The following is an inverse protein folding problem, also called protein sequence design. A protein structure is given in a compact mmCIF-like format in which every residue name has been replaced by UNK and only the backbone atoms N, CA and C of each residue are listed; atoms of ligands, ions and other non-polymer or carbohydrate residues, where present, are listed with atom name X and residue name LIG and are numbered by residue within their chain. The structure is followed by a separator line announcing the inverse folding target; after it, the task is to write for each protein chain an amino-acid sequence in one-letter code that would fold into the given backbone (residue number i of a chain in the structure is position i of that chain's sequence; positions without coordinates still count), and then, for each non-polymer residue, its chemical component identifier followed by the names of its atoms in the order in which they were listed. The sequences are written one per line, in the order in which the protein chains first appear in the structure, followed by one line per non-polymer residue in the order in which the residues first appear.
data_IF_433362020168
#
_entry.id   IF_433362020168
#
_cell.length_a   1.000
_cell.length_b   1.000
_cell.length_c   1.000
_cell.angle_alpha   90.00
_cell.angle_beta   90.00
_cell.angle_gamma   90.00
#
_symmetry.space_group_name_H-M   'P 1'
#
loop_
_entity.id
_entity.type
_entity.pdbx_description
1 polymer ?
#
# COMPACT_ATOMS: atom_id res chain seq x y z
N UNK A 1 13.93 0.88 -22.32
CA UNK A 1 12.39 1.46 -22.01
C UNK A 1 12.57 3.00 -22.82
N UNK A 2 11.27 3.60 -22.86
CA UNK A 2 11.47 5.19 -23.51
C UNK A 2 10.46 5.54 -22.36
N UNK A 3 10.96 6.71 -21.89
CA UNK A 3 10.18 7.68 -20.95
C UNK A 3 10.22 9.72 -21.62
N UNK A 4 9.73 10.12 -20.99
CA UNK A 4 9.13 11.30 -20.97
C UNK A 4 10.11 12.67 -20.39
N UNK A 5 10.71 13.61 -20.96
CA UNK A 5 11.99 14.02 -19.97
C UNK A 5 10.70 15.40 -19.76
N UNK A 6 11.82 16.08 -18.87
CA UNK A 6 10.82 17.61 -18.24
C UNK A 6 10.79 18.66 -19.70
N UNK A 7 11.09 18.26 -20.77
CA UNK A 7 10.91 19.23 -21.90
C UNK A 7 9.92 18.50 -22.45
N UNK A 8 9.17 17.21 -22.30
CA UNK A 8 8.25 16.18 -23.50
C UNK A 8 8.91 15.32 -24.33
N UNK A 9 10.32 15.68 -24.57
CA UNK A 9 10.74 14.54 -25.19
C UNK A 9 10.62 12.86 -25.09
N UNK A 10 10.77 11.94 -25.96
CA UNK A 10 10.56 10.71 -26.07
C UNK A 10 12.13 10.38 -26.11
N UNK A 11 12.82 10.08 -25.27
CA UNK A 11 14.05 9.31 -24.66
C UNK A 11 14.56 7.99 -24.28
N UNK A 12 15.45 6.94 -24.55
CA UNK A 12 15.31 5.94 -24.17
C UNK A 12 16.28 6.11 -22.61
N UNK A 13 15.72 5.34 -22.31
CA UNK A 13 16.19 5.40 -20.62
C UNK A 13 15.81 4.10 -19.92
N UNK A 14 16.43 3.45 -19.05
CA UNK A 14 16.47 1.89 -18.79
C UNK A 14 17.29 1.34 -18.15
N UNK A 15 17.94 0.77 -17.05
CA UNK A 15 18.63 0.53 -16.23
C UNK A 15 18.95 -1.14 -16.13
N UNK A 16 19.94 -1.84 -17.14
CA UNK A 16 19.57 -2.80 -16.38
C UNK A 16 20.35 -3.96 -15.93
N UNK A 17 20.40 -4.71 -14.89
CA UNK A 17 21.26 -5.32 -13.63
C UNK A 17 20.85 -6.46 -12.57
N UNK A 18 22.02 -6.76 -12.31
CA UNK A 18 21.79 -8.35 -12.53
C UNK A 18 20.81 -8.39 -10.73
N UNK A 19 19.77 -9.46 -10.47
CA UNK A 19 18.89 -9.09 -9.73
C UNK A 19 19.35 -10.88 -8.42
N UNK A 20 19.64 -10.48 -7.16
CA UNK A 20 19.47 -12.08 -6.32
C UNK A 20 18.82 -11.33 -5.04
N UNK A 21 18.47 -12.21 -5.05
CA UNK A 21 17.37 -12.14 -3.65
C UNK A 21 17.31 -13.38 -2.81
N UNK A 22 17.58 -13.18 -1.48
CA UNK A 22 17.32 -14.50 -0.48
C UNK A 22 16.49 -14.58 0.33
N UNK A 23 15.74 -15.31 1.04
CA UNK A 23 14.69 -14.91 1.79
C UNK A 23 15.36 -16.38 3.29
N UNK A 24 14.64 -15.92 4.19
CA UNK A 24 15.00 -16.46 5.45
C UNK A 24 13.24 -16.19 5.93
N UNK A 25 12.44 -17.69 6.13
CA UNK A 25 11.31 -17.82 6.89
C UNK A 25 11.49 -18.08 8.37
N UNK A 26 10.93 -17.73 9.05
CA UNK A 26 10.55 -18.49 10.51
C UNK A 26 8.72 -18.49 10.78
N UNK A 27 8.46 -19.97 10.96
CA UNK A 27 7.12 -19.99 10.88
C UNK A 27 7.16 -21.05 12.56
N UNK A 28 5.85 -20.59 13.16
CA UNK A 28 5.92 -21.31 14.23
C UNK A 28 4.04 -21.67 14.64
N UNK A 29 3.78 -22.52 14.57
CA UNK A 29 2.24 -23.43 14.63
C UNK A 29 2.15 -23.91 15.93
N UNK A 30 1.22 -23.86 17.06
CA UNK A 30 0.96 -24.21 18.39
C UNK A 30 -1.32 -24.65 17.96
N UNK A 31 -1.28 -25.93 18.07
CA UNK A 31 -2.73 -26.05 17.97
C UNK A 31 -2.94 -27.22 19.66
N UNK A 32 -4.24 -26.90 20.29
CA UNK A 32 -4.65 -27.47 21.15
C UNK A 32 -6.34 -27.24 21.49
N UNK A 33 -6.55 -28.53 21.36
CA UNK A 33 -8.17 -28.94 20.49
C UNK A 33 -8.91 -27.95 19.49
N UNK A 34 -9.70 -27.21 20.03
CA UNK A 34 -9.95 -25.81 18.84
C UNK A 34 -9.20 -24.63 19.32
N UNK A 35 -8.81 -24.46 19.58
CA UNK A 35 -7.58 -23.35 19.81
C UNK A 35 -6.16 -23.59 18.43
N UNK A 36 -6.17 -22.51 17.99
CA UNK A 36 -4.80 -22.49 17.12
C UNK A 36 -3.51 -20.86 16.92
N UNK A 37 -2.48 -21.19 17.40
CA UNK A 37 -2.00 -19.90 17.18
C UNK A 37 -0.78 -19.98 16.51
N UNK A 38 -0.55 -19.12 15.47
CA UNK A 38 0.47 -19.44 14.44
C UNK A 38 1.40 -17.77 14.43
N UNK A 39 2.78 -18.26 14.05
CA UNK A 39 3.39 -16.84 14.10
C UNK A 39 4.35 -16.82 12.75
N UNK A 40 4.20 -16.01 11.95
CA UNK A 40 5.21 -16.39 10.49
C UNK A 40 6.33 -14.77 10.70
N UNK A 41 7.60 -15.06 10.49
CA UNK A 41 8.35 -13.64 10.25
C UNK A 41 9.12 -13.88 9.01
N UNK A 42 9.39 -13.10 8.21
CA UNK A 42 10.14 -13.56 6.77
C UNK A 42 11.14 -12.31 6.50
N UNK A 43 12.31 -12.42 6.52
CA UNK A 43 13.20 -11.74 6.11
C UNK A 43 13.28 -11.66 4.43
N UNK A 44 13.37 -10.55 4.32
CA UNK A 44 14.10 -10.81 2.62
C UNK A 44 14.86 -9.80 1.89
N UNK A 45 16.06 -10.49 1.59
CA UNK A 45 17.18 -9.32 1.19
C UNK A 45 18.02 -9.71 -0.14
N UNK A 46 18.78 -8.69 -0.58
CA UNK A 46 19.64 -8.93 -1.44
C UNK A 46 19.78 -7.65 -2.32
N UNK A 47 19.58 -7.59 -3.36
CA UNK A 47 19.53 -6.76 -4.43
C UNK A 47 18.47 -7.34 -5.81
N UNK A 48 17.93 -6.27 -6.21
CA UNK A 48 17.07 -5.75 -7.07
C UNK A 48 17.49 -4.63 -7.77
N UNK A 49 17.45 -4.78 -9.42
CA UNK A 49 17.28 -3.94 -10.64
C UNK A 49 16.09 -4.18 -10.94
N UNK A 50 15.37 -2.82 -11.18
CA UNK A 50 13.85 -3.03 -11.26
C UNK A 50 14.16 -2.41 -12.39
N UNK A 51 14.97 -1.87 -13.73
CA UNK A 51 14.46 -1.14 -14.81
C UNK A 51 13.89 -0.40 -15.21
N UNK A 52 13.56 0.51 -13.98
CA UNK A 52 12.54 1.62 -14.03
C UNK A 52 13.27 2.79 -13.98
N UNK A 53 12.98 3.48 -15.20
CA UNK A 53 13.26 5.13 -15.30
C UNK A 53 11.44 5.40 -15.62
N UNK A 54 11.09 6.45 -14.96
CA UNK A 54 9.96 7.49 -14.37
C UNK A 54 9.48 8.57 -15.32
N UNK A 55 8.89 9.10 -16.17
CA UNK A 55 8.59 10.43 -16.81
C UNK A 55 9.03 11.39 -15.49
N UNK A 56 9.55 12.27 -15.88
CA UNK A 56 10.25 13.18 -15.28
C UNK A 56 8.86 14.11 -14.67
N UNK A 57 9.00 15.22 -13.65
CA UNK A 57 7.99 15.82 -13.31
C UNK A 57 9.06 17.22 -14.23
N UNK A 58 7.54 18.05 -15.00
CA UNK A 58 8.56 18.99 -15.67
C UNK A 58 8.86 20.02 -14.44
N UNK A 59 9.24 20.63 -13.81
CA UNK A 59 9.82 21.56 -12.69
C UNK A 59 10.53 22.65 -13.37
N UNK A 60 9.88 24.32 -13.49
CA UNK A 60 10.84 24.82 -14.37
C UNK A 60 12.60 24.76 -13.59
N UNK A 61 13.15 25.02 -14.42
CA UNK A 61 14.66 25.36 -14.63
C UNK A 61 15.02 24.02 -14.81
N UNK A 62 14.22 22.80 -14.75
CA UNK A 62 15.06 21.97 -15.49
C UNK A 62 15.03 21.49 -16.67
N UNK A 63 16.26 20.94 -17.44
CA UNK A 63 16.35 20.78 -18.63
C UNK A 63 16.13 19.76 -19.79
N UNK A 64 16.36 19.93 -21.17
CA UNK A 64 15.88 18.27 -21.56
C UNK A 64 17.04 17.39 -21.25
N UNK A 65 16.57 15.85 -21.32
CA UNK A 65 17.69 15.17 -20.91
C UNK A 65 19.05 15.16 -21.73
N UNK A 66 20.20 14.68 -21.22
CA UNK A 66 21.14 14.93 -21.89
C UNK A 66 20.87 13.77 -22.97
N UNK A 67 21.52 12.95 -23.91
CA UNK A 67 21.29 11.75 -24.55
C UNK A 67 22.70 10.73 -24.18
N UNK A 68 23.40 11.80 -23.58
CA UNK A 68 24.47 10.77 -22.72
C UNK A 68 24.52 9.91 -21.60
N UNK A 69 23.35 11.11 -20.86
CA UNK A 69 23.22 10.50 -19.39
C UNK A 69 21.79 11.06 -19.43
N UNK A 70 20.57 10.25 -19.73
CA UNK A 70 19.27 10.55 -19.64
C UNK A 70 18.95 10.43 -18.13
N UNK A 71 19.56 9.73 -17.58
CA UNK A 71 19.32 9.17 -15.95
C UNK A 71 19.66 10.20 -14.49
N UNK A 72 20.94 10.73 -15.42
CA UNK A 72 21.16 12.29 -14.27
C UNK A 72 20.58 13.47 -14.88
N UNK A 73 19.88 13.77 -16.10
CA UNK A 73 19.57 15.02 -16.61
C UNK A 73 17.88 14.85 -16.73
N UNK A 74 17.71 15.99 -16.65
CA UNK A 74 16.33 16.44 -18.16
C UNK A 74 15.32 15.74 -16.68
N UNK A 75 15.72 16.00 -15.46
CA UNK A 75 14.10 15.00 -14.42
C UNK A 75 13.79 14.55 -14.85
N UNK A 76 14.89 13.29 -15.35
CA UNK A 76 14.41 11.84 -15.33
C UNK A 76 14.49 10.86 -13.85
N UNK A 77 13.60 10.77 -13.81
CA UNK A 77 13.88 9.54 -11.93
C UNK A 77 14.11 8.37 -13.05
N UNK A 78 15.70 7.39 -12.67
CA UNK A 78 15.90 6.77 -13.16
C UNK A 78 16.40 5.52 -11.48
N UNK A 79 15.82 4.70 -11.45
CA UNK A 79 15.88 3.77 -10.23
C UNK A 79 17.24 3.07 -9.92
N UNK A 80 18.30 3.56 -9.28
CA UNK A 80 19.57 2.94 -9.65
C UNK A 80 19.79 1.17 -9.39
N UNK A 81 20.55 0.79 -10.74
CA UNK A 81 20.75 -0.62 -10.57
C UNK A 81 21.15 -1.34 -9.20
N UNK A 82 21.23 -2.64 -9.07
CA UNK A 82 21.33 -3.18 -8.12
C UNK A 82 20.98 -2.36 -6.44
N UNK A 83 19.67 -2.18 -6.62
CA UNK A 83 18.82 -1.94 -5.28
C UNK A 83 19.23 -2.85 -4.61
N UNK A 84 19.81 -2.25 -3.26
CA UNK A 84 19.84 -3.40 -2.21
C UNK A 84 18.57 -3.74 -1.23
N UNK A 85 17.96 -4.71 -1.46
CA UNK A 85 16.78 -5.21 -0.83
C UNK A 85 16.65 -5.06 0.34
N UNK A 86 16.41 -5.19 1.94
CA UNK A 86 15.91 -5.35 3.11
C UNK A 86 14.25 -5.35 3.12
N UNK A 87 13.66 -6.30 3.44
CA UNK A 87 12.21 -6.36 4.33
C UNK A 87 12.06 -7.12 5.27
N UNK A 88 11.22 -6.83 6.21
CA UNK A 88 10.86 -7.34 7.32
C UNK A 88 9.47 -7.79 7.53
N UNK A 89 8.68 -8.37 7.58
CA UNK A 89 7.31 -8.87 7.54
C UNK A 89 7.17 -10.25 8.64
N UNK A 90 6.31 -9.87 9.52
CA UNK A 90 5.99 -10.24 10.54
C UNK A 90 4.14 -10.92 10.54
N UNK A 91 3.80 -11.92 11.12
CA UNK A 91 2.52 -12.14 11.33
C UNK A 91 1.83 -12.94 12.81
N UNK A 92 1.00 -12.73 13.26
CA UNK A 92 0.65 -13.71 14.40
C UNK A 92 -1.29 -13.84 14.00
N UNK A 93 -1.34 -14.86 14.21
CA UNK A 93 -2.77 -15.65 14.50
C UNK A 93 -3.35 -16.09 15.47
N UNK A 94 -4.10 -15.75 15.87
CA UNK A 94 -4.74 -16.65 17.11
C UNK A 94 -6.44 -17.06 16.99
N UNK A 95 -7.09 -18.19 16.76
CA UNK A 95 -8.38 -18.57 16.52
C UNK A 95 -8.70 -19.60 17.51
N UNK A 96 -10.16 -19.56 17.57
CA UNK A 96 -10.79 -20.31 18.61
C UNK A 96 -12.18 -20.33 18.09
N UNK A 97 -12.81 -21.80 18.36
CA UNK A 97 -14.00 -21.90 17.93
C UNK A 97 -14.41 -22.85 19.47
N UNK A 98 -16.11 -22.74 19.55
CA UNK A 98 -16.64 -23.47 20.78
C UNK A 98 -17.19 -24.36 20.17
N UNK A 99 -18.18 -25.38 21.03
CA UNK A 99 -18.78 -26.19 20.98
C UNK A 99 -20.48 -25.54 20.32
N UNK A 100 -20.81 -24.37 20.86
CA UNK A 100 -22.07 -23.71 20.42
C UNK A 100 -21.77 -23.02 19.45
N UNK A 101 -21.18 -23.51 18.43
CA UNK A 101 -20.46 -22.44 17.22
C UNK A 101 -20.38 -21.39 16.56
N UNK A 102 -19.65 -20.46 18.03
CA UNK A 102 -19.24 -19.33 17.90
C UNK A 102 -17.69 -19.15 17.46
N UNK A 103 -16.48 -18.62 16.72
CA UNK A 103 -15.75 -18.56 16.51
C UNK A 103 -14.93 -17.15 16.53
N UNK A 104 -13.78 -17.44 16.99
CA UNK A 104 -13.39 -15.67 16.98
C UNK A 104 -11.69 -15.82 16.72
N UNK A 105 -11.33 -14.40 15.76
CA UNK A 105 -10.03 -14.80 15.34
C UNK A 105 -9.30 -13.36 15.70
N UNK A 106 -8.12 -13.63 15.79
CA UNK A 106 -7.43 -12.40 15.86
C UNK A 106 -6.09 -12.35 15.56
N UNK A 107 -6.03 -11.16 14.46
CA UNK A 107 -4.48 -11.27 13.56
C UNK A 107 -4.08 -10.14 13.67
N UNK A 108 -2.47 -10.22 13.94
CA UNK A 108 -1.80 -8.84 13.99
C UNK A 108 -0.77 -8.95 13.19
N UNK A 109 -0.31 -7.73 12.47
CA UNK A 109 0.81 -8.28 11.80
C UNK A 109 1.50 -6.33 11.61
N UNK A 110 3.33 -7.23 10.85
CA UNK A 110 3.71 -5.89 10.66
C UNK A 110 4.61 -6.17 9.17
N UNK A 111 4.26 -4.94 8.60
CA UNK A 111 5.01 -4.94 7.18
C UNK A 111 6.09 -3.65 6.82
N UNK A 112 7.21 -3.88 7.20
CA UNK A 112 7.98 -3.05 6.82
C UNK A 112 7.72 -1.98 5.54
N UNK A 113 8.04 -0.83 6.09
CA UNK A 113 7.51 0.58 5.17
C UNK A 113 9.23 1.21 4.98
N UNK A 114 9.61 1.53 3.56
CA UNK A 114 10.48 2.47 3.22
C UNK A 114 9.59 3.88 3.94
N UNK A 115 10.50 4.96 4.72
CA UNK A 115 10.21 6.22 5.17
C UNK A 115 10.32 7.11 3.70
N UNK A 116 10.99 6.71 2.62
CA UNK A 116 11.79 7.03 1.47
C UNK A 116 11.10 6.90 0.25
N UNK A 117 9.83 7.28 -0.33
CA UNK A 117 9.33 6.30 -1.65
C UNK A 117 10.00 6.44 -2.55
N UNK A 118 11.24 6.73 -2.69
CA UNK A 118 12.83 7.15 -3.86
C UNK A 118 13.63 6.88 -3.94
N UNK A 119 13.62 6.22 -2.66
CA UNK A 119 14.95 6.05 -1.87
C UNK A 119 15.67 4.58 -2.91
N UNK A 120 17.20 4.52 -3.19
CA UNK A 120 17.87 3.90 -3.85
C UNK A 120 17.73 2.70 -3.06
N UNK A 121 17.15 1.83 -1.58
CA UNK A 121 16.59 0.84 -1.28
C UNK A 121 15.29 0.27 -1.40
N UNK A 122 14.98 -0.80 -1.96
CA UNK A 122 13.46 -1.83 -1.33
C UNK A 122 13.53 -2.31 -0.26
N UNK A 123 12.53 -1.29 0.14
CA UNK A 123 12.10 -2.14 1.37
C UNK A 123 10.71 -2.10 1.73
N UNK A 124 9.89 -2.24 0.72
CA UNK A 124 8.54 -2.19 0.63
C UNK A 124 8.24 -3.49 -0.61
N UNK A 125 7.15 -4.75 0.51
CA UNK A 125 6.15 -5.16 -0.63
C UNK A 125 4.93 -5.69 0.06
N UNK A 126 4.36 -5.56 -1.12
CA UNK A 126 2.92 -5.67 -1.15
C UNK A 126 2.23 -6.83 -0.29
N UNK A 127 1.57 -6.70 0.71
CA UNK A 127 0.51 -7.55 1.37
C UNK A 127 -0.77 -7.84 0.01
N UNK A 128 -0.24 -9.82 -0.13
CA UNK A 128 -0.82 -10.54 -1.26
C UNK A 128 -2.55 -10.37 -0.71
N UNK A 129 -3.71 -9.67 -1.51
CA UNK A 129 -4.69 -9.88 -1.68
C UNK A 129 -5.69 -10.93 -0.80
N UNK A 130 -5.19 -12.21 -1.24
CA UNK A 130 -5.74 -13.36 -0.37
C UNK A 130 -5.12 -13.56 0.52
N UNK A 131 -4.56 -12.78 1.71
CA UNK A 131 -4.60 -13.18 3.17
C UNK A 131 -5.75 -12.26 3.97
N UNK A 132 -6.47 -11.62 2.72
CA UNK A 132 -7.73 -10.97 2.81
C UNK A 132 -7.64 -10.47 4.64
N UNK A 133 -7.00 -10.01 4.39
CA UNK A 133 -6.78 -8.35 6.40
C UNK A 133 -8.06 -7.50 6.57
N UNK A 134 -8.10 -7.11 5.19
CA UNK A 134 -9.15 -5.96 5.37
C UNK A 134 -10.11 -6.19 3.72
N UNK A 135 -11.06 -5.54 3.56
CA UNK A 135 -11.77 -5.40 2.39
C UNK A 135 -11.62 -3.99 1.56
N UNK A 136 -11.39 -2.85 2.48
CA UNK A 136 -10.77 -1.74 2.33
C UNK A 136 -9.39 -1.21 2.40
N UNK A 137 -8.96 -1.13 3.65
CA UNK A 137 -8.06 -0.62 3.89
C UNK A 137 -6.87 -0.74 3.55
N UNK A 138 -6.38 -2.34 2.82
CA UNK A 138 -5.58 -2.92 2.12
C UNK A 138 -5.31 -2.63 0.97
N UNK A 139 -6.90 -2.54 0.68
CA UNK A 139 -7.47 -3.07 -0.91
C UNK A 139 -7.63 -1.78 -1.68
N UNK A 140 -7.73 -0.34 -1.30
CA UNK A 140 -7.78 0.77 -1.54
C UNK A 140 -6.52 1.67 -1.13
N UNK A 141 -5.93 1.72 -2.52
CA UNK A 141 -4.87 2.92 -2.18
C UNK A 141 -4.69 4.33 -1.22
N UNK A 142 -3.77 4.21 -0.39
CA UNK A 142 -3.75 5.43 0.25
C UNK A 142 -4.29 6.95 -0.81
N UNK A 143 -5.12 8.21 -0.54
CA UNK A 143 -5.13 8.88 -0.83
C UNK A 143 -4.90 9.90 -1.76
N UNK A 144 -5.52 10.86 -2.73
CA UNK A 144 -4.46 10.99 -3.71
C UNK A 144 -3.60 11.83 -3.18
N UNK A 145 -2.32 12.09 -3.90
CA UNK A 145 -1.47 12.91 -3.58
C UNK A 145 -1.36 14.52 -3.75
N UNK A 146 -1.04 14.99 -3.12
CA UNK A 146 -1.40 16.47 -2.90
C UNK A 146 -0.65 16.84 -4.72
N UNK A 147 -1.98 17.42 -5.20
CA UNK A 147 -1.44 18.22 -6.42
C UNK A 147 -0.53 19.14 -6.71
N UNK A 148 0.39 19.39 -7.07
CA UNK A 148 1.44 20.65 -7.83
C UNK A 148 1.21 21.34 -8.58
N UNK A 149 0.80 22.20 -8.55
CA UNK A 149 0.61 23.04 -9.84
C UNK A 149 2.19 24.18 -10.17
N UNK A 150 2.71 24.86 -10.99
CA UNK A 150 3.31 25.97 -11.38
C UNK A 150 3.34 26.23 -12.63
N UNK A 151 4.53 26.46 -12.42
CA UNK A 151 5.34 26.61 -14.21
C UNK A 151 5.97 25.44 -14.61
N UNK A 152 5.57 24.88 -15.56
CA UNK A 152 6.48 23.73 -16.44
C UNK A 152 7.66 24.62 -16.83
N UNK A 153 8.43 23.22 -17.20
CA UNK A 153 10.01 23.64 -17.81
C UNK A 153 9.81 23.77 -19.53
N UNK A 154 8.74 23.17 -19.69
CA UNK A 154 8.33 22.98 -21.39
C UNK A 154 7.65 24.61 -21.40
N UNK A 155 6.65 24.95 -20.59
CA UNK A 155 5.83 26.31 -21.06
C UNK A 155 6.02 27.09 -19.80
N UNK A 156 7.12 28.24 -19.79
CA UNK A 156 7.61 29.32 -18.70
C UNK A 156 6.58 29.96 -18.89
N UNK A 157 6.22 30.81 -17.99
CA UNK A 157 4.89 31.66 -18.23
C UNK A 157 3.71 31.50 -17.58
N UNK A 158 3.05 30.00 -18.13
CA UNK A 158 2.28 29.04 -17.77
C UNK A 158 1.96 28.69 -16.44
N UNK A 159 0.41 28.52 -15.90
CA UNK A 159 0.41 27.63 -14.79
C UNK A 159 0.04 26.41 -15.91
N UNK A 160 0.37 25.36 -15.02
CA UNK A 160 -0.10 23.81 -15.38
C UNK A 160 0.25 23.02 -14.81
N UNK A 161 -0.53 21.97 -14.31
CA UNK A 161 -0.74 20.37 -13.37
C UNK A 161 1.23 20.21 -13.43
N UNK A 162 2.02 19.84 -12.48
CA UNK A 162 2.80 19.41 -12.33
C UNK A 162 2.72 17.99 -11.77
N UNK A 163 1.92 17.74 -11.18
CA UNK A 163 1.98 16.12 -10.77
C UNK A 163 1.20 16.25 -9.64
N UNK A 164 0.63 15.27 -8.78
CA UNK A 164 0.08 14.69 -8.30
C UNK A 164 -1.42 14.90 -8.53
N UNK A 165 -2.44 14.38 -7.18
CA UNK A 165 -3.78 14.07 -7.70
C UNK A 165 -4.19 12.73 -8.13
N UNK A 166 -2.89 11.85 -8.52
CA UNK A 166 -3.01 10.22 -8.14
C UNK A 166 -2.57 9.77 -7.19
N UNK A 167 -3.13 8.64 -7.15
CA UNK A 167 -3.42 7.10 -5.44
C UNK A 167 -2.03 7.60 -5.43
N UNK A 168 -1.40 8.04 -3.97
CA UNK A 168 -0.13 7.66 -3.58
C UNK A 168 0.46 6.55 -3.98
N UNK A 169 -0.30 5.46 -3.62
CA UNK A 169 0.05 3.89 -3.99
C UNK A 169 -0.17 3.43 -5.30
N UNK A 170 -0.04 2.26 -5.58
CA UNK A 170 0.09 1.81 -7.18
C UNK A 170 -0.19 0.14 -6.16
N UNK A 171 0.37 0.10 -5.16
CA UNK A 171 0.24 -1.41 -4.63
C UNK A 171 -0.54 -0.84 -3.09
N UNK A 172 -0.94 -1.90 -2.91
CA UNK A 172 -1.93 -2.98 -1.39
C UNK A 172 -0.76 -1.84 -0.28
N UNK A 173 -1.69 -1.38 1.22
CA UNK A 173 -0.38 -0.43 2.12
C UNK A 173 0.46 -1.05 2.04
N UNK A 174 1.73 -0.88 2.28
CA UNK A 174 2.90 -1.60 2.51
C UNK A 174 3.58 -0.49 3.59
N UNK A 175 4.31 -0.72 4.73
CA UNK A 175 4.37 -0.06 5.72
C UNK A 175 3.22 0.13 6.83
N UNK A 176 2.64 -1.30 7.31
CA UNK A 176 1.97 -1.23 8.66
C UNK A 176 2.26 -1.96 9.25
N UNK A 177 1.34 -1.43 10.92
CA UNK A 177 1.55 -2.77 11.96
C UNK A 177 -0.19 -2.45 12.24
N UNK A 178 -1.07 -3.46 12.06
CA UNK A 178 -2.36 -3.70 11.87
C UNK A 178 -2.96 -4.73 12.84
N UNK A 179 -3.84 -5.08 13.23
CA UNK A 179 -4.70 -5.24 14.18
C UNK A 179 -6.12 -5.33 14.08
N UNK A 180 -6.24 -6.82 13.91
CA UNK A 180 -7.82 -7.47 13.57
C UNK A 180 -8.55 -8.44 14.50
N UNK A 181 -9.58 -8.41 15.07
CA UNK A 181 -10.60 -8.59 15.29
C UNK A 181 -11.90 -9.30 15.03
N UNK A 182 -12.00 -10.39 15.14
CA UNK A 182 -13.26 -11.20 14.13
C UNK A 182 -14.16 -11.76 15.63
N UNK A 183 -15.04 -12.40 14.80
CA UNK A 183 -16.39 -13.13 15.41
C UNK A 183 -17.49 -14.05 14.27
N UNK A 184 -17.14 -14.59 14.12
CA UNK A 184 -18.34 -15.62 13.42
C UNK A 184 -19.22 -16.26 14.32
N UNK A 185 -20.35 -16.88 14.21
CA UNK A 185 -21.00 -17.62 14.84
C UNK A 185 -21.64 -18.66 13.27
N UNK A 186 -21.79 -20.01 13.61
CA UNK A 186 -21.89 -21.28 13.07
C UNK A 186 -23.50 -21.54 13.35
N UNK A 187 -24.63 -21.08 12.24
CA UNK A 187 -25.69 -21.47 12.60
C UNK A 187 -25.65 -23.32 11.47
N UNK A 188 -26.30 -24.41 12.50
CA UNK A 188 -26.88 -25.21 11.38
C UNK A 188 -28.02 -24.81 11.02
N UNK A 189 -28.46 -24.81 9.71
CA UNK A 189 -29.54 -24.08 9.05
C UNK A 189 -30.22 -25.64 8.08
N UNK A 190 -29.75 -26.95 7.94
CA UNK A 190 -29.64 -27.73 7.36
C UNK A 190 -31.53 -28.34 7.16
N UNK A 191 -31.77 -28.31 8.26
CA UNK A 191 -33.27 -28.36 8.48
C UNK A 191 -34.48 -27.29 7.70
N UNK A 192 -34.25 -26.16 7.94
CA UNK A 192 -34.88 -24.91 7.34
C UNK A 192 -34.58 -24.51 5.80
N UNK A 193 -33.63 -24.94 5.61
CA UNK A 193 -32.83 -24.34 3.91
C UNK A 193 -32.49 -25.30 3.35
N UNK A 194 -33.31 -26.28 2.18
CA UNK A 194 -32.84 -27.55 2.06
C UNK A 194 -31.54 -27.08 0.87
N UNK A 195 -30.78 -27.81 1.08
CA UNK A 195 -29.18 -27.50 0.34
C UNK A 195 -28.51 -26.58 0.74
N UNK A 196 -28.48 -25.88 2.46
CA UNK A 196 -27.68 -25.41 2.77
C UNK A 196 -27.17 -26.20 3.79
N UNK A 197 -25.86 -27.01 4.09
CA UNK A 197 -25.52 -27.53 5.02
C UNK A 197 -24.98 -26.30 6.29
N UNK A 198 -24.86 -25.15 6.07
CA UNK A 198 -24.18 -24.46 7.47
C UNK A 198 -24.15 -23.06 6.71
N UNK A 199 -24.54 -21.75 7.54
CA UNK A 199 -24.14 -20.72 7.55
C UNK A 199 -23.82 -20.01 8.53
N UNK A 200 -22.62 -19.31 8.76
CA UNK A 200 -21.46 -18.35 9.55
C UNK A 200 -22.04 -17.14 9.36
N UNK A 201 -22.41 -16.39 9.96
CA UNK A 201 -22.56 -14.95 10.39
C UNK A 201 -21.66 -14.17 11.22
N UNK A 202 -21.11 -13.18 10.57
CA UNK A 202 -19.85 -12.06 11.78
C UNK A 202 -19.40 -11.05 11.18
N UNK A 203 -18.68 -10.67 12.12
CA UNK A 203 -17.79 -9.28 11.57
C UNK A 203 -16.18 -9.29 12.10
N UNK A 204 -15.84 -8.39 11.42
CA UNK A 204 -14.41 -8.33 12.13
C UNK A 204 -14.37 -6.75 12.40
N UNK A 205 -13.34 -6.35 13.21
CA UNK A 205 -12.53 -5.28 13.24
C UNK A 205 -11.23 -4.94 12.81
N UNK A 206 -10.71 -4.18 12.20
CA UNK A 206 -9.69 -3.96 11.52
C UNK A 206 -9.27 -2.11 11.81
N UNK A 207 -7.58 -1.95 12.38
CA UNK A 207 -7.10 -0.47 12.79
C UNK A 207 -5.72 -1.16 12.28
N UNK A 208 -5.53 0.06 11.81
CA UNK A 208 -3.84 -0.19 11.21
C UNK A 208 -2.77 1.66 11.64
N UNK A 209 -1.66 1.35 12.04
CA UNK A 209 -0.71 2.38 11.36
C UNK A 209 0.31 2.75 10.84
N UNK A 210 0.60 3.63 10.53
CA UNK A 210 2.40 3.94 9.51
C UNK A 210 3.87 3.64 10.38
N UNK A 211 4.26 2.17 10.53
CA UNK A 211 5.44 2.53 11.23
C UNK A 211 6.65 4.00 10.79
N UNK A 212 6.48 3.87 9.31
CA UNK A 212 7.45 5.37 8.74
C UNK A 212 6.76 6.23 8.01
N UNK A 213 6.98 6.94 7.37
CA UNK A 213 6.01 7.90 6.52
C UNK A 213 5.93 7.11 5.24
N UNK A 214 4.64 7.87 4.55
CA UNK A 214 3.61 7.20 3.44
C UNK A 214 4.35 8.33 2.26
N UNK A 215 4.04 9.64 2.56
CA UNK A 215 4.92 10.54 1.82
C UNK A 215 6.07 11.14 2.53
N UNK A 216 7.42 11.23 1.36
CA UNK A 216 8.60 11.85 2.07
C UNK A 216 9.38 11.65 0.99
N UNK A 217 9.48 13.01 0.17
CA UNK A 217 10.04 12.76 -1.01
C UNK A 217 10.68 14.19 -1.46
N UNK A 218 12.22 13.94 -1.67
CA UNK A 218 13.08 14.87 -1.87
C UNK A 218 13.06 14.72 -3.17
N UNK A 219 13.10 15.98 -3.75
CA UNK A 219 13.43 15.66 -5.41
C UNK A 219 14.65 15.86 -6.05
N UNK A 220 15.38 17.32 -4.70
CA UNK A 220 16.43 17.41 -5.44
C UNK A 220 17.65 15.97 -4.80
N UNK A 221 17.48 15.54 -4.09
CA UNK A 221 18.17 13.90 -3.61
C UNK A 221 17.69 12.91 -4.95
N UNK A 222 16.45 12.58 -5.06
CA UNK A 222 16.29 12.09 -6.24
C UNK A 222 16.55 12.16 -7.72
N UNK A 223 16.69 13.52 -8.26
CA UNK A 223 17.39 14.28 -9.52
C UNK A 223 18.44 14.54 -9.46
N UNK A 224 19.12 14.82 -8.39
CA UNK A 224 20.69 15.25 -8.18
C UNK A 224 20.95 16.62 -8.90
N UNK A 225 19.08 17.56 -8.99
CA UNK A 225 19.64 19.08 -8.93
C UNK A 225 18.93 19.44 -7.46
N UNK A 226 19.93 20.89 -7.26
CA UNK A 226 19.80 21.29 -6.16
C UNK A 226 18.56 22.41 -6.21
N UNK A 227 17.93 22.87 -4.72
CA UNK A 227 16.28 23.73 -5.00
C UNK A 227 15.61 23.38 -5.64
N UNK A 228 15.68 21.67 -5.43
CA UNK A 228 14.30 21.30 -6.05
C UNK A 228 12.94 21.08 -4.12
N UNK A 229 11.32 21.17 -4.63
CA UNK A 229 11.03 20.77 -3.82
C UNK A 229 11.23 19.68 -3.10
N UNK A 230 10.97 19.68 -1.33
CA UNK A 230 10.76 18.71 -0.28
C UNK A 230 8.95 18.53 0.07
N UNK A 231 8.41 16.98 -0.33
CA UNK A 231 7.03 17.08 -0.19
C UNK A 231 6.95 16.30 0.96
N UNK A 232 6.90 15.96 2.56
CA UNK A 232 6.76 15.16 3.29
C UNK A 232 5.32 15.08 4.14
N UNK A 233 5.25 14.34 4.61
CA UNK A 233 3.77 14.00 5.82
C UNK A 233 4.05 14.85 6.60
N UNK A 234 3.25 15.57 7.39
CA UNK A 234 3.36 16.46 8.89
C UNK A 234 3.55 15.79 9.84
N UNK A 235 2.56 14.05 9.97
CA UNK A 235 3.16 13.59 10.76
C UNK A 235 4.23 12.98 11.22
N UNK A 236 4.62 13.32 12.57
CA UNK A 236 6.09 12.55 12.93
C UNK A 236 5.89 11.96 14.16
N UNK A 237 4.95 10.99 14.79
CA UNK A 237 4.95 9.88 15.35
C UNK A 237 3.74 8.62 14.38
N UNK A 238 4.13 7.59 14.87
CA UNK A 238 3.31 6.74 14.55
C UNK A 238 1.94 6.70 15.05
N UNK A 239 1.10 7.14 15.84
CA UNK A 239 -0.28 7.20 16.41
C UNK A 239 -0.74 8.30 15.71
N UNK A 240 -0.23 9.27 14.87
CA UNK A 240 -0.72 9.94 14.17
C UNK A 240 -0.36 9.62 12.83
N UNK A 241 -0.19 8.71 12.20
CA UNK A 241 0.10 7.91 11.21
C UNK A 241 -1.04 6.79 11.15
N UNK A 242 -2.26 7.38 11.22
CA UNK A 242 -3.46 6.08 11.41
C UNK A 242 -4.23 5.79 10.43
N UNK A 243 -4.04 4.81 9.77
CA UNK A 243 -5.16 4.35 8.93
C UNK A 243 -6.61 4.66 8.91
N UNK A 244 -6.91 4.09 10.03
CA UNK A 244 -8.25 4.56 10.28
C UNK A 244 -9.02 3.53 11.15
N UNK A 245 -10.04 3.04 11.32
CA UNK A 245 -10.93 1.77 11.66
C UNK A 245 -12.03 1.14 10.62
N UNK A 246 -12.02 -0.19 10.13
CA UNK A 246 -12.79 -0.79 9.25
C UNK A 246 -13.97 -1.82 10.75
N UNK A 247 -14.92 -1.96 9.66
CA UNK A 247 -15.77 -2.37 10.37
C UNK A 247 -16.64 -3.31 9.02
N UNK A 248 -16.00 -4.89 8.94
CA UNK A 248 -16.35 -5.93 7.75
C UNK A 248 -17.17 -6.31 8.45
N UNK A 249 -18.76 -6.84 7.78
CA UNK A 249 -19.40 -7.78 7.82
C UNK A 249 -19.32 -8.89 6.87
N UNK A 250 -19.46 -10.39 7.04
CA UNK A 250 -19.53 -11.70 6.59
C UNK A 250 -20.61 -12.32 6.39
N UNK A 251 -21.20 -12.94 5.74
CA UNK A 251 -22.13 -14.17 5.75
C UNK A 251 -21.28 -15.47 4.67
N UNK A 252 -21.47 -16.19 5.13
CA UNK A 252 -20.75 -17.76 4.83
C UNK A 252 -21.53 -18.74 4.29
N UNK A 253 -22.16 -19.35 3.55
CA UNK A 253 -23.02 -20.73 3.33
C UNK A 253 -22.23 -21.65 2.50
N UNK A 254 -22.09 -22.87 2.98
CA UNK A 254 -21.84 -24.15 1.79
C UNK A 254 -23.64 -24.17 1.33
N UNK A 255 -23.76 -24.47 0.22
CA UNK A 255 -24.80 -25.08 -0.37
C UNK A 255 -24.17 -26.01 -1.19
N UNK A 256 -25.21 -27.54 -1.09
CA UNK A 256 -25.40 -28.63 -2.06
C UNK A 256 -23.40 -29.64 -1.17
N UNK A 257 -22.46 -29.26 -0.56
CA UNK A 257 -21.83 -29.91 -0.53
C UNK A 257 -20.36 -29.38 -0.97
N UNK A 258 -20.69 -28.59 -2.17
CA UNK A 258 -19.42 -28.15 -2.90
C UNK A 258 -19.69 -26.60 -3.05
N UNK A 259 -20.73 -25.54 -3.16
CA UNK A 259 -20.48 -24.82 -3.52
C UNK A 259 -20.43 -23.65 -2.07
N UNK A 260 -19.17 -23.24 -1.88
CA UNK A 260 -19.12 -21.97 -1.08
C UNK A 260 -18.92 -20.47 -1.52
N UNK A 261 -19.83 -19.76 -0.88
CA UNK A 261 -20.08 -18.68 -0.57
C UNK A 261 -20.19 -17.77 0.16
N UNK A 262 -19.43 -16.54 0.00
CA UNK A 262 -19.19 -16.00 1.06
C UNK A 262 -19.51 -14.31 0.60
N UNK A 263 -20.60 -13.65 1.37
CA UNK A 263 -20.77 -12.21 1.51
C UNK A 263 -20.53 -11.18 2.16
N UNK A 264 -19.56 -10.41 1.49
CA UNK A 264 -18.72 -9.18 2.70
C UNK A 264 -19.21 -7.83 2.41
N UNK A 265 -19.09 -7.55 3.27
CA UNK A 265 -19.53 -5.89 3.32
C UNK A 265 -18.81 -5.01 4.45
N UNK A 266 -18.14 -4.03 3.97
CA UNK A 266 -17.23 -3.42 4.85
C UNK A 266 -17.66 -1.73 4.98
N UNK A 267 -17.08 -1.30 5.79
CA UNK A 267 -17.10 0.21 6.09
C UNK A 267 -16.04 0.59 6.77
N UNK A 268 -15.18 1.36 6.04
CA UNK A 268 -13.60 1.89 6.17
C UNK A 268 -14.18 3.79 6.82
N UNK A 269 -13.76 4.11 7.83
CA UNK A 269 -13.59 5.14 8.17
C UNK A 269 -12.14 5.79 8.68
N UNK A 270 -11.67 6.29 7.53
CA UNK A 270 -10.17 6.80 7.14
C UNK A 270 -9.80 7.56 8.29
N UNK A 271 -8.48 7.25 8.53
CA UNK A 271 -7.66 7.65 9.52
C UNK A 271 -7.17 8.73 8.90
N UNK A 272 -6.41 9.30 9.63
CA UNK A 272 -5.29 10.99 8.98
C UNK A 272 -4.56 10.55 7.96
N UNK A 273 -4.00 8.98 7.62
CA UNK A 273 -3.02 8.92 6.71
C UNK A 273 -3.53 8.62 5.02
N UNK A 274 -5.02 8.69 5.04
CA UNK A 274 -5.18 8.99 4.00
C UNK A 274 -5.56 10.31 3.68
N UNK A 275 -5.53 11.49 4.67
CA UNK A 275 -5.85 13.27 4.59
C UNK A 275 -4.57 13.28 3.63
N UNK A 276 -4.11 13.61 2.99
CA UNK A 276 -3.31 15.03 2.09
C UNK A 276 -3.15 15.84 3.74
N UNK A 277 -1.51 15.30 4.09
CA UNK A 277 -1.46 16.62 5.22
C UNK A 277 -0.10 16.44 4.80
N UNK A 278 0.45 17.35 3.98
CA UNK A 278 1.99 17.59 4.03
C UNK A 278 2.37 18.86 4.30
N UNK A 279 3.65 18.72 4.69
CA UNK A 279 4.73 20.15 4.59
C UNK A 279 5.35 20.49 3.53
N UNK A 280 5.66 20.77 2.75
CA UNK A 280 6.38 21.66 1.65
C UNK A 280 7.15 22.51 1.83
N UNK A 281 8.75 22.64 1.51
CA UNK A 281 9.78 23.20 1.18
C UNK A 281 10.28 23.14 -0.18
N UNK A 282 9.71 24.35 -0.33
CA UNK A 282 10.05 24.95 -1.89
C UNK A 282 10.88 26.06 -2.09
N UNK A 283 12.07 25.96 -2.02
CA UNK A 283 13.22 27.12 -2.02
C UNK A 283 12.91 27.83 -3.32
N UNK A 284 12.57 27.58 -4.21
CA UNK A 284 12.59 28.06 -5.69
C UNK A 284 10.48 28.75 -6.35
N UNK A 285 10.34 28.51 -4.89
CA UNK A 285 8.65 28.57 -5.30
C UNK A 285 7.89 27.89 -6.50
N UNK A 286 8.22 26.66 -6.96
CA UNK A 286 8.18 25.92 -8.02
C UNK A 286 7.41 25.52 -8.06
N UNK A 287 6.23 24.92 -6.64
CA UNK A 287 5.42 24.25 -6.65
C UNK A 287 4.06 25.11 -5.83
N UNK A 288 3.09 24.59 -6.05
CA UNK A 288 1.22 25.93 -5.37
C UNK A 288 1.17 24.40 -4.77
N UNK A 289 1.53 23.56 -3.32
CA UNK A 289 0.36 22.31 -3.83
C UNK A 289 -1.09 22.32 -3.09
N UNK A 290 -2.01 21.48 -2.93
CA UNK A 290 -3.21 21.51 -2.24
C UNK A 290 -2.35 20.81 -0.57
N UNK A 291 -2.15 21.50 0.69
CA UNK A 291 -1.95 21.48 1.02
C UNK A 291 -2.25 20.28 2.75
N UNK A 292 -3.87 20.11 2.69
CA UNK A 292 -4.72 19.91 3.31
C UNK A 292 -6.05 19.21 2.04
N UNK A 293 -6.29 17.95 2.47
CA UNK A 293 -7.41 17.45 1.58
C UNK A 293 -7.59 15.98 2.69
N UNK A 294 -9.09 16.28 3.28
CA UNK A 294 -9.75 14.97 3.83
C UNK A 294 -10.46 13.89 3.19
N UNK A 295 -9.58 12.55 3.41
CA UNK A 295 -10.26 11.29 2.79
C UNK A 295 -11.62 11.17 3.63
N UNK A 296 -12.79 11.02 2.09
CA UNK A 296 -13.95 10.19 2.61
C UNK A 296 -14.55 8.96 3.14
N UNK A 297 -15.27 8.96 4.02
CA UNK A 297 -16.14 7.22 4.00
C UNK A 297 -16.06 6.26 3.01
N UNK A 298 -15.13 5.40 3.29
CA UNK A 298 -15.29 4.13 2.36
C UNK A 298 -16.28 2.71 2.39
N UNK A 299 -17.31 2.60 1.24
CA UNK A 299 -17.68 1.34 1.98
C UNK A 299 -17.46 0.41 0.95
N UNK A 300 -17.87 -1.00 0.58
CA UNK A 300 -17.60 -2.08 -0.36
C UNK A 300 -18.40 -3.03 -0.28
N UNK A 301 -18.54 -3.92 -1.29
CA UNK A 301 -19.63 -5.61 -1.17
C UNK A 301 -18.77 -6.55 -1.81
N UNK A 302 -17.88 -7.05 -1.22
CA UNK A 302 -17.97 -8.32 -2.40
C UNK A 302 -18.34 -9.73 -2.10
N UNK A 303 -18.30 -10.57 -3.08
CA UNK A 303 -19.40 -11.80 -3.15
C UNK A 303 -18.14 -12.61 -3.97
N UNK A 304 -18.10 -13.54 -3.31
CA UNK A 304 -16.92 -15.06 -3.67
C UNK A 304 -17.80 -16.44 -3.86
N UNK A 305 -17.69 -16.89 -4.77
CA UNK A 305 -18.42 -17.96 -4.94
C UNK A 305 -17.27 -19.00 -5.71
N UNK A 306 -16.83 -19.54 -4.82
CA UNK A 306 -16.21 -21.42 -4.75
C UNK A 306 -16.88 -22.68 -5.07
N UNK A 307 -15.96 -23.01 -5.83
CA UNK A 307 -16.71 -24.62 -6.42
C UNK A 307 -15.52 -25.69 -5.60
N UNK A 308 -15.84 -26.77 -4.97
CA UNK A 308 -15.02 -27.19 -3.86
C UNK A 308 -15.12 -28.75 -4.83
N UNK A 309 -14.72 -29.44 -5.64
CA UNK A 309 -14.25 -30.69 -6.16
C UNK A 309 -13.62 -31.72 -5.09
#
# INVERSE_FOLDING_TARGET
MQVTDAMQNQVWAGIDGDTLLYFVDLSARYQYENYKIQFEGIYIGGNVTTGLAVDAIPFRGLGAANPSDPCGSGGIICLPANQPMQVFMAALEAEGSYKWGGQWDVEAGYAEGDGHSLSGKITQLGFRPDYQIALLMFNRPLGTSPSYYGEPAYAPGTTAKLGGGQWITGNFVNNAIYFTAGYKHEFNISDSVPGCDWLKVGGKIITAWAPKKNVNIDFSQVIGTANLPIVSETANTIFKRWYGLEFDLSVEAKFFEYLYTTLEGGILVPGREYNIEVGVIDPGSLIEPIPTDKANLGWGLRLTATIDF
#
